data_IF_599302724189
#
_entry.id   IF_599302724189
#
_cell.length_a   1.000
_cell.length_b   1.000
_cell.length_c   1.000
_cell.angle_alpha   90.00
_cell.angle_beta   90.00
_cell.angle_gamma   90.00
#
_symmetry.space_group_name_H-M   'P 1'
#
loop_
_entity.id
_entity.type
_entity.pdbx_description
1 polymer ?
#
# COMPACT_ATOMS: atom_id res chain seq x y z
N UNK A 1 -19.54 2.54 18.01
CA UNK A 1 -18.50 3.25 16.98
C UNK A 1 -18.43 3.21 15.55
N UNK A 2 -18.33 4.27 14.66
CA UNK A 2 -18.66 4.36 13.52
C UNK A 2 -17.81 3.83 12.87
N UNK A 3 -17.46 3.46 11.45
CA UNK A 3 -16.44 3.27 10.52
C UNK A 3 -16.82 3.80 9.08
N UNK A 4 -15.73 4.25 8.55
CA UNK A 4 -16.18 5.25 7.07
C UNK A 4 -15.14 4.44 6.41
N UNK A 5 -15.96 3.83 5.00
CA UNK A 5 -15.04 3.01 4.10
C UNK A 5 -14.31 4.09 3.14
N UNK A 6 -13.03 4.09 2.87
CA UNK A 6 -12.68 4.59 1.66
C UNK A 6 -12.26 3.70 0.78
N UNK A 7 -12.52 4.51 -0.46
CA UNK A 7 -12.34 3.78 -1.64
C UNK A 7 -11.73 4.32 -2.35
N UNK A 8 -10.97 4.28 -3.85
CA UNK A 8 -10.27 4.75 -4.53
C UNK A 8 -10.22 4.12 -6.26
N UNK A 9 -10.37 4.38 -7.23
CA UNK A 9 -10.50 3.87 -8.34
C UNK A 9 -9.02 3.72 -8.84
N UNK A 10 -8.01 4.34 -8.27
CA UNK A 10 -6.55 4.87 -8.77
C UNK A 10 -6.10 3.65 -7.67
N UNK A 11 -6.30 2.93 -7.30
CA UNK A 11 -5.83 1.78 -6.46
C UNK A 11 -6.73 0.11 -6.75
N UNK A 12 -6.32 -0.81 -6.80
CA UNK A 12 -6.74 -2.11 -7.24
C UNK A 12 -7.90 -2.25 -6.79
N UNK A 13 -9.30 -2.35 -6.83
CA UNK A 13 -10.56 -2.93 -6.09
C UNK A 13 -10.39 -4.03 -5.52
N UNK A 14 -11.01 -3.54 -4.33
CA UNK A 14 -10.84 -5.00 -3.39
C UNK A 14 -12.34 -6.12 -3.91
N UNK A 15 -11.43 -7.42 -4.64
CA UNK A 15 -11.78 -8.33 -5.05
C UNK A 15 -12.52 -9.77 -4.10
N UNK A 16 -12.53 -9.48 -3.05
CA UNK A 16 -13.34 -9.93 -2.06
C UNK A 16 -14.37 -9.28 -1.29
N UNK A 17 -14.48 -10.24 0.40
CA UNK A 17 -15.47 -9.41 1.49
C UNK A 17 -13.97 -8.79 1.83
N UNK A 18 -13.60 -7.53 1.60
CA UNK A 18 -13.18 -6.36 2.38
C UNK A 18 -13.10 -5.08 1.93
N UNK A 19 -12.41 -3.93 2.41
CA UNK A 19 -12.01 -3.00 1.75
C UNK A 19 -11.06 -2.14 1.84
N UNK A 20 -10.84 -1.45 0.61
CA UNK A 20 -9.46 -0.85 0.15
C UNK A 20 -8.84 -0.51 1.80
N UNK A 21 -9.43 0.55 2.70
CA UNK A 21 -9.21 1.11 3.84
C UNK A 21 -10.49 1.44 4.78
N UNK A 22 -10.74 1.42 5.98
CA UNK A 22 -11.24 1.79 6.76
C UNK A 22 -10.96 2.92 7.99
N UNK A 23 -11.60 3.86 8.13
CA UNK A 23 -11.06 4.87 9.12
C UNK A 23 -12.20 4.32 10.29
N UNK A 24 -11.51 4.55 11.47
CA UNK A 24 -12.20 4.78 12.87
C UNK A 24 -11.43 5.33 13.86
N UNK A 25 -12.32 6.86 13.95
CA UNK A 25 -11.48 8.00 14.90
C UNK A 25 -10.86 8.40 13.45
N UNK A 26 -9.16 8.27 14.33
CA UNK A 26 -7.96 9.67 13.63
C UNK A 26 -7.27 8.30 12.70
N UNK A 27 -7.41 7.09 13.36
CA UNK A 27 -6.61 5.65 12.91
C UNK A 27 -7.61 5.24 11.16
N UNK A 28 -6.67 4.88 10.37
CA UNK A 28 -6.93 4.39 8.84
C UNK A 28 -6.07 2.97 8.70
N UNK A 29 -6.56 2.27 8.85
CA UNK A 29 -6.46 0.93 8.56
C UNK A 29 -5.97 0.60 7.01
N UNK A 30 -5.34 0.10 6.26
CA UNK A 30 -5.26 -0.51 5.06
C UNK A 30 -5.12 -1.69 4.85
N UNK A 31 -5.88 -2.15 4.03
CA UNK A 31 -5.56 -3.42 3.44
C UNK A 31 -4.42 -3.73 2.92
N UNK A 32 -3.84 -5.10 3.07
CA UNK A 32 -2.66 -5.36 2.34
C UNK A 32 -2.72 -5.16 0.71
N UNK A 33 -1.70 -4.50 0.06
CA UNK A 33 -1.00 -3.91 -1.26
C UNK A 33 -0.29 -5.26 -1.85
N UNK A 34 -1.07 -5.86 -2.81
CA UNK A 34 -0.29 -6.63 -3.77
C UNK A 34 0.11 -5.74 -5.29
N UNK A 35 1.32 -6.32 -6.02
CA UNK A 35 1.54 -5.23 -7.06
C UNK A 35 0.31 -5.72 -8.20
N UNK A 36 -0.99 -5.35 -7.84
CA UNK A 36 -2.00 -5.34 -9.03
C UNK A 36 -1.89 -4.03 -9.81
N UNK A 37 -2.22 -3.67 -11.18
CA UNK A 37 -2.42 -2.58 -11.85
C UNK A 37 -3.76 -2.28 -11.31
N UNK A 38 -4.13 -1.20 -10.60
CA UNK A 38 -5.63 -0.41 -10.89
C UNK A 38 -6.68 -0.92 -11.75
N UNK A 39 -6.58 -0.49 -13.27
CA UNK A 39 -7.02 -0.20 -14.18
C UNK A 39 -7.27 -1.31 -14.80
N UNK A 40 -6.73 -2.81 -14.82
CA UNK A 40 -6.94 -4.25 -15.31
C UNK A 40 -7.28 -5.41 -13.93
N UNK A 41 -6.57 -5.02 -13.07
CA UNK A 41 -6.63 -5.29 -11.73
C UNK A 41 -5.66 -7.47 -11.83
N UNK A 42 -4.72 -6.81 -13.12
CA UNK A 42 -4.15 -8.12 -13.58
C UNK A 42 -2.38 -7.65 -12.05
N UNK A 43 -1.86 -8.96 -12.21
CA UNK A 43 -0.58 -8.42 -11.39
C UNK A 43 0.41 -7.61 -12.62
N UNK A 44 1.24 -7.18 -11.98
CA UNK A 44 2.40 -6.19 -12.86
C UNK A 44 3.70 -7.75 -13.10
N UNK A 45 3.75 -7.33 -14.29
CA UNK A 45 4.80 -8.68 -14.98
C UNK A 45 6.27 -7.70 -14.43
N UNK A 46 7.04 -8.18 -14.21
CA UNK A 46 8.33 -7.85 -14.12
C UNK A 46 9.36 -8.07 -12.81
N UNK A 47 10.33 -7.44 -12.20
CA UNK A 47 11.50 -7.76 -11.30
C UNK A 47 10.44 -7.67 -9.79
N UNK A 48 11.21 -7.21 -9.21
CA UNK A 48 10.44 -7.47 -7.39
C UNK A 48 10.51 -5.78 -7.21
N UNK A 49 11.57 -5.17 -7.85
CA UNK A 49 11.84 -3.63 -7.73
C UNK A 49 10.47 -3.25 -8.43
N UNK A 50 10.23 -3.31 -9.83
CA UNK A 50 9.06 -2.99 -10.63
C UNK A 50 7.68 -3.49 -9.47
N UNK A 51 7.54 -4.25 -9.29
CA UNK A 51 6.63 -5.09 -8.03
C UNK A 51 6.65 -4.17 -6.84
N UNK A 52 7.50 -3.92 -6.55
CA UNK A 52 7.34 -2.95 -4.82
C UNK A 52 6.77 -1.84 -5.53
N UNK A 53 7.42 -0.88 -6.36
CA UNK A 53 7.04 0.15 -6.77
C UNK A 53 5.34 0.20 -6.94
N UNK A 54 5.14 -0.58 -7.96
CA UNK A 54 3.33 -0.57 -7.78
C UNK A 54 2.58 -0.53 -6.32
N UNK A 55 3.38 -1.88 -5.39
CA UNK A 55 2.77 -1.52 -4.28
C UNK A 55 2.42 -0.55 -3.83
N UNK A 56 3.93 0.56 -3.61
CA UNK A 56 3.67 1.54 -3.18
C UNK A 56 2.77 2.48 -3.53
N UNK A 57 2.99 2.98 -4.78
CA UNK A 57 1.95 3.53 -5.68
C UNK A 57 0.37 3.13 -5.48
N UNK A 58 -0.13 1.82 -5.28
CA UNK A 58 -1.09 1.70 -4.99
C UNK A 58 -1.51 2.48 -2.98
N UNK A 59 -0.48 1.90 -2.43
CA UNK A 59 -0.72 1.99 -0.97
C UNK A 59 -0.85 4.05 -1.57
N UNK A 60 0.10 4.51 -2.30
CA UNK A 60 -0.26 6.17 -2.23
C UNK A 60 -1.36 6.40 -2.37
N UNK A 61 -2.23 5.50 -3.35
CA UNK A 61 -3.43 6.39 -3.94
C UNK A 61 -4.97 5.94 -3.11
N UNK A 62 -4.46 5.13 -1.85
CA UNK A 62 -5.38 4.70 -0.79
C UNK A 62 -5.26 5.77 -0.03
N UNK A 63 -3.88 6.20 0.44
CA UNK A 63 -3.50 7.40 1.34
C UNK A 63 -4.24 8.35 0.85
N UNK A 64 -3.91 8.57 0.09
CA UNK A 64 -4.28 10.08 -0.81
C UNK A 64 -6.19 10.20 -0.43
N UNK A 65 -6.64 8.97 -0.83
CA UNK A 65 -8.17 8.62 -0.60
C UNK A 65 -8.84 9.14 1.23
N UNK A 66 -7.76 8.69 1.61
CA UNK A 66 -8.04 8.45 3.00
C UNK A 66 -7.68 10.17 3.66
N UNK A 67 -7.29 11.24 2.42
CA UNK A 67 -6.78 12.47 2.83
C UNK A 67 -5.53 12.81 3.21
N UNK A 68 -4.85 11.63 3.38
CA UNK A 68 -3.36 11.79 3.93
C UNK A 68 -2.35 11.62 2.95
N UNK A 69 -0.95 10.69 3.08
CA UNK A 69 -0.03 10.46 2.49
C UNK A 69 0.57 9.58 2.99
N UNK A 70 1.67 8.88 2.78
CA UNK A 70 2.80 7.80 2.72
C UNK A 70 3.36 8.47 4.00
N UNK A 71 3.26 9.58 4.09
CA UNK A 71 4.82 10.15 5.64
C UNK A 71 3.46 10.24 6.45
N UNK A 72 1.85 9.75 6.44
CA UNK A 72 1.43 9.48 7.68
C UNK A 72 1.15 8.04 7.68
N UNK A 73 1.96 7.13 7.77
CA UNK A 73 2.21 6.00 7.76
C UNK A 73 2.74 5.25 9.14
N UNK A 74 1.99 5.10 10.35
CA UNK A 74 2.72 4.78 11.24
C UNK A 74 3.85 3.34 11.15
N UNK A 75 3.17 2.26 10.90
CA UNK A 75 3.51 1.15 10.90
C UNK A 75 3.50 0.19 9.63
N UNK A 76 4.32 -0.42 8.88
CA UNK A 76 4.07 -0.92 7.93
C UNK A 76 4.77 -2.09 8.41
N UNK A 77 3.62 -3.40 7.11
CA UNK A 77 4.00 -4.69 7.27
C UNK A 77 4.60 -5.37 6.10
N UNK A 78 5.69 -6.17 6.22
CA UNK A 78 6.44 -6.45 4.59
C UNK A 78 6.05 -7.99 5.10
N UNK A 79 5.14 -8.54 3.69
CA UNK A 79 5.79 -10.33 3.89
C UNK A 79 6.36 -10.18 2.29
N UNK A 80 7.19 -11.02 1.92
CA UNK A 80 7.75 -11.66 1.14
C UNK A 80 7.80 -12.95 0.95
N UNK A 81 7.71 -13.64 -0.56
CA UNK A 81 7.90 -14.84 -0.60
C UNK A 81 9.62 -15.75 -0.67
N UNK A 82 10.65 -14.48 -0.73
CA UNK A 82 11.90 -14.79 -0.95
C UNK A 82 12.61 -13.23 -0.13
N UNK A 83 13.34 -13.95 1.33
CA UNK A 83 13.53 -12.69 1.89
C UNK A 83 15.13 -12.27 1.33
N UNK A 84 15.28 -13.24 0.17
CA UNK A 84 16.46 -12.38 -0.59
C UNK A 84 16.10 -11.03 -1.32
N UNK A 85 14.59 -11.08 -1.49
CA UNK A 85 14.37 -9.42 -2.06
C UNK A 85 14.45 -8.27 -1.14
N UNK A 86 14.36 -8.89 -0.11
CA UNK A 86 14.51 -7.70 1.27
C UNK A 86 15.21 -6.26 0.77
N UNK A 87 16.44 -6.29 0.26
CA UNK A 87 17.20 -5.24 0.52
C UNK A 87 16.94 -4.24 -0.92
N UNK A 88 16.47 -4.89 -1.80
CA UNK A 88 15.80 -4.42 -3.28
C UNK A 88 14.34 -3.82 -2.47
N UNK A 89 13.62 -4.50 -2.30
CA UNK A 89 12.35 -3.83 -1.38
C UNK A 89 12.46 -2.64 -0.66
N UNK A 90 13.62 -2.93 0.32
CA UNK A 90 13.90 -1.56 1.11
C UNK A 90 14.39 -0.29 0.44
N UNK A 91 15.30 -0.62 -0.35
CA UNK A 91 15.92 0.43 -1.42
C UNK A 91 14.27 1.01 -2.28
N UNK A 92 13.91 0.43 -2.49
CA UNK A 92 12.16 1.24 -3.34
C UNK A 92 11.99 2.19 -2.30
N UNK A 93 11.41 1.41 -0.82
CA UNK A 93 11.09 1.73 0.09
C UNK A 93 11.67 2.99 1.00
N UNK A 94 12.55 3.45 0.82
CA UNK A 94 13.78 4.16 0.56
C UNK A 94 13.02 5.35 -0.92
N UNK A 95 12.43 5.46 -1.24
CA UNK A 95 12.47 6.31 -2.92
C UNK A 95 11.11 6.81 -2.43
N UNK A 96 9.96 5.93 -1.86
CA UNK A 96 8.80 6.57 -1.43
C UNK A 96 8.69 7.45 0.23
N UNK A 97 9.48 6.91 0.58
CA UNK A 97 9.34 7.12 2.41
C UNK A 97 10.69 8.30 2.23
N UNK A 98 10.72 9.22 3.77
CA UNK A 98 11.48 9.84 4.05
C UNK A 98 11.52 9.93 5.49
N UNK A 99 13.09 10.27 6.31
CA UNK A 99 13.02 10.17 7.52
C UNK A 99 11.49 11.21 8.39
N UNK A 100 11.07 11.17 9.68
CA UNK A 100 10.85 10.18 9.77
C UNK A 100 10.09 8.95 9.81
N UNK A 101 10.89 7.63 9.34
CA UNK A 101 10.47 6.47 8.69
C UNK A 101 9.20 5.66 9.70
N UNK A 102 8.18 5.22 9.19
CA UNK A 102 7.21 4.24 9.69
C UNK A 102 7.82 3.05 10.46
N UNK A 103 7.02 2.62 11.50
CA UNK A 103 8.06 0.96 12.07
C UNK A 103 7.71 0.23 11.20
N UNK A 104 8.13 -0.73 11.35
CA UNK A 104 8.05 -2.40 10.47
C UNK A 104 7.72 -3.32 11.18
#
# INVERSE_FOLDING_TARGET
>A
MSRSIIHTEQAPAAIGPYSQAVRVGDTVYLSGQIPLLPSTGAMLEGGIDAQARQVFENMQAVCAAAGGSLADIARLGIFLTDLGDFAVVNAVMAEYFSAPYPAR
#
